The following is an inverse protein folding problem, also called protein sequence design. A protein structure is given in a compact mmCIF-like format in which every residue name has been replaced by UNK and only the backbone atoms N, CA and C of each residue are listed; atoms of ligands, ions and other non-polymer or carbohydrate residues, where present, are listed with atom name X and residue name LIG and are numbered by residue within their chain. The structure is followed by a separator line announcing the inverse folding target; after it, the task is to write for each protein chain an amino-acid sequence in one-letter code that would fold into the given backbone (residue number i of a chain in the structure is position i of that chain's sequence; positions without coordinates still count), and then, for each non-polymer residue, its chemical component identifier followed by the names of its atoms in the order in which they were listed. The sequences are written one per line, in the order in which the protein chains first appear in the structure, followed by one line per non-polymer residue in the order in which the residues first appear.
data_IF_045133199116
#
_entry.id   IF_045133199116
#
_cell.length_a   1.000
_cell.length_b   1.000
_cell.length_c   1.000
_cell.angle_alpha   90.00
_cell.angle_beta   90.00
_cell.angle_gamma   90.00
#
_symmetry.space_group_name_H-M   'P 1'
#
loop_
_entity.id
_entity.type
_entity.pdbx_description
1 polymer ?
#
# COMPACT_ATOMS: atom_id res chain seq x y z
N UNK A 1 11.33 -19.29 10.14
CA UNK A 1 10.62 -20.15 9.43
C UNK A 1 8.98 -20.18 8.82
N UNK A 2 8.85 -20.36 10.03
CA UNK A 2 7.16 -20.33 10.07
C UNK A 2 6.26 -19.30 9.33
N UNK A 3 7.24 -17.87 10.05
CA UNK A 3 6.67 -16.87 9.11
C UNK A 3 6.67 -16.60 7.82
N UNK A 4 7.32 -17.26 7.02
CA UNK A 4 7.52 -17.22 5.47
C UNK A 4 6.48 -18.62 4.97
N UNK A 5 6.10 -19.98 5.86
CA UNK A 5 5.94 -20.46 4.95
C UNK A 5 4.05 -20.74 5.12
N UNK A 6 3.78 -19.85 6.25
CA UNK A 6 2.44 -19.65 6.42
C UNK A 6 1.64 -19.12 5.81
N UNK A 7 2.56 -17.84 4.75
CA UNK A 7 1.62 -16.66 3.51
C UNK A 7 1.58 -17.40 2.75
N UNK A 8 2.60 -18.19 2.00
CA UNK A 8 2.92 -18.89 1.52
C UNK A 8 1.69 -20.12 0.74
N UNK A 9 1.69 -20.75 2.12
CA UNK A 9 0.50 -22.01 2.26
C UNK A 9 -0.54 -21.72 2.51
N UNK A 10 -1.25 -20.54 2.20
CA UNK A 10 -2.53 -19.59 2.77
C UNK A 10 -2.66 -19.04 1.30
N UNK A 11 -1.30 -18.91 0.42
CA UNK A 11 -2.16 -17.98 -0.90
C UNK A 11 -3.01 -19.05 -1.57
N UNK A 12 -3.93 -18.44 -2.79
CA UNK A 12 -4.60 -18.99 -3.36
C UNK A 12 -3.73 -19.16 -4.61
N UNK A 13 -3.72 -20.44 -5.88
CA UNK A 13 -3.31 -20.08 -6.51
C UNK A 13 -3.86 -19.26 -8.01
N UNK A 14 -2.69 -18.52 -8.62
CA UNK A 14 -3.19 -17.65 -9.14
C UNK A 14 -1.93 -17.43 -10.84
N UNK A 15 -2.43 -16.54 -10.87
CA UNK A 15 -1.62 -16.70 -12.80
C UNK A 15 -0.46 -15.69 -12.46
N UNK A 16 1.06 -15.94 -12.84
CA UNK A 16 1.87 -15.30 -12.28
C UNK A 16 1.92 -13.97 -12.74
N UNK A 17 2.70 -13.00 -11.96
CA UNK A 17 2.95 -11.23 -12.66
C UNK A 17 4.41 -11.34 -13.92
N UNK A 18 4.71 -10.02 -14.10
CA UNK A 18 5.79 -10.15 -15.27
C UNK A 18 6.85 -11.28 -14.94
N UNK A 19 7.41 -11.87 -14.11
CA UNK A 19 8.14 -12.33 -13.60
C UNK A 19 8.35 -13.90 -14.19
N UNK A 20 7.10 -14.44 -14.32
CA UNK A 20 6.45 -15.68 -14.47
C UNK A 20 6.52 -16.95 -13.32
N UNK A 21 6.65 -16.23 -12.26
CA UNK A 21 6.86 -17.14 -10.76
C UNK A 21 5.43 -17.27 -10.21
N UNK A 22 5.28 -18.34 -10.31
CA UNK A 22 3.54 -19.24 -9.75
C UNK A 22 3.86 -19.30 -8.06
N UNK A 23 2.55 -19.11 -7.54
CA UNK A 23 3.34 -19.68 -6.02
C UNK A 23 3.53 -21.36 -5.60
N UNK A 24 2.58 -22.13 -7.29
CA UNK A 24 3.37 -23.06 -7.14
C UNK A 24 4.85 -23.54 -6.69
N UNK A 25 5.28 -22.78 -7.23
CA UNK A 25 7.13 -23.08 -6.84
C UNK A 25 7.67 -22.44 -5.78
N UNK A 26 7.09 -21.70 -5.25
CA UNK A 26 7.05 -21.15 -3.51
C UNK A 26 6.76 -22.74 -2.43
N UNK A 27 5.89 -23.16 -3.20
CA UNK A 27 5.17 -24.08 -1.60
C UNK A 27 6.21 -25.55 -2.41
N UNK A 28 6.79 -25.88 -3.17
CA UNK A 28 7.59 -27.12 -3.62
C UNK A 28 8.85 -26.72 -3.34
N UNK A 29 9.62 -24.82 -3.22
CA UNK A 29 10.87 -24.80 -3.37
C UNK A 29 11.37 -25.96 -2.10
N UNK A 30 12.63 -26.25 -2.53
CA UNK A 30 13.64 -26.85 -1.01
C UNK A 30 13.96 -25.85 0.03
N UNK A 31 14.13 -26.36 0.80
CA UNK A 31 14.56 -25.43 2.56
C UNK A 31 15.67 -24.52 2.41
N UNK A 32 16.99 -24.75 1.64
CA UNK A 32 17.90 -23.89 0.99
C UNK A 32 17.29 -22.87 0.72
N UNK A 33 16.26 -23.13 -0.70
CA UNK A 33 16.10 -22.12 -1.30
C UNK A 33 15.05 -20.94 -0.38
N UNK A 34 14.56 -21.75 0.41
CA UNK A 34 13.37 -21.00 1.32
C UNK A 34 14.08 -20.09 2.50
N UNK A 35 15.27 -20.50 2.86
CA UNK A 35 16.73 -19.90 3.48
C UNK A 35 17.03 -18.66 3.41
N UNK A 36 17.17 -19.39 1.82
CA UNK A 36 17.82 -17.67 0.69
C UNK A 36 16.74 -17.02 0.49
N UNK A 37 15.61 -16.98 0.41
CA UNK A 37 14.37 -16.34 0.30
C UNK A 37 14.20 -15.32 1.34
N UNK A 38 14.26 -16.02 2.68
CA UNK A 38 13.69 -15.36 4.00
C UNK A 38 14.81 -14.37 3.86
N UNK A 39 16.24 -14.34 3.70
CA UNK A 39 17.80 -13.27 3.63
C UNK A 39 17.51 -12.60 2.97
N UNK A 40 16.68 -12.50 1.39
CA UNK A 40 16.52 -11.64 0.95
C UNK A 40 14.77 -10.90 1.69
N UNK A 41 14.11 -11.23 2.18
CA UNK A 41 12.97 -10.88 2.44
C UNK A 41 13.67 -10.25 3.90
N UNK A 42 14.51 -10.25 4.91
CA UNK A 42 15.17 -10.16 5.93
C UNK A 42 16.18 -8.55 5.36
N UNK A 43 16.87 -9.04 4.29
CA UNK A 43 17.86 -7.80 3.56
C UNK A 43 16.77 -6.47 3.04
N UNK A 44 15.63 -6.59 2.34
CA UNK A 44 14.83 -5.88 1.80
C UNK A 44 14.08 -5.67 3.21
N UNK A 45 13.65 -5.70 4.19
CA UNK A 45 13.18 -5.28 5.48
C UNK A 45 14.24 -4.15 6.44
N UNK A 46 15.76 -4.31 6.04
CA UNK A 46 16.66 -3.74 6.84
C UNK A 46 16.96 -2.40 5.84
N UNK A 47 17.04 -3.13 4.99
CA UNK A 47 17.77 -2.20 3.74
C UNK A 47 16.92 -0.77 3.55
N UNK A 48 15.14 -1.40 3.45
CA UNK A 48 14.20 -0.52 2.41
C UNK A 48 14.50 -0.60 1.13
N UNK A 49 14.94 -1.58 0.67
CA UNK A 49 15.48 -1.64 -0.59
C UNK A 49 15.25 -2.29 -1.59
N UNK A 50 13.83 -2.03 -2.28
CA UNK A 50 12.90 -2.78 -2.93
C UNK A 50 13.37 -2.83 -4.54
N UNK A 51 13.17 -4.20 -4.78
CA UNK A 51 12.87 -4.65 -6.51
C UNK A 51 12.72 -3.81 -7.15
N UNK A 52 13.15 -2.89 -7.92
CA UNK A 52 12.13 -1.89 -8.69
C UNK A 52 10.87 -2.50 -9.90
N UNK A 53 11.56 -4.01 -10.07
CA UNK A 53 10.22 -4.87 -10.95
C UNK A 53 9.22 -5.63 -10.01
N UNK A 54 9.38 -4.90 -8.65
CA UNK A 54 8.45 -5.47 -7.73
C UNK A 54 7.02 -4.43 -8.19
N UNK A 55 7.34 -3.17 -8.44
CA UNK A 55 6.43 -2.01 -8.10
C UNK A 55 5.88 -2.15 -10.00
N UNK A 56 5.99 -3.18 -10.83
CA UNK A 56 5.68 -3.72 -12.14
C UNK A 56 4.67 -4.70 -11.96
N UNK A 57 3.64 -4.41 -13.03
CA UNK A 57 2.60 -5.35 -13.00
C UNK A 57 1.91 -6.13 -14.69
N UNK A 58 1.66 -6.88 -14.89
CA UNK A 58 0.57 -7.43 -15.97
C UNK A 58 -0.27 -6.99 -16.06
N UNK A 59 -1.11 -6.00 -16.72
CA UNK A 59 -2.83 -5.61 -16.77
C UNK A 59 -3.07 -6.69 -17.28
N UNK A 60 -4.30 -7.49 -17.38
CA UNK A 60 -4.76 -8.24 -18.16
C UNK A 60 -6.16 -7.67 -18.30
N UNK A 61 -6.80 -7.68 -19.02
CA UNK A 61 -8.45 -7.23 -19.32
C UNK A 61 -9.31 -8.21 -19.30
N UNK A 62 -9.88 -8.43 -17.80
CA UNK A 62 -10.98 -9.31 -17.92
C UNK A 62 -12.44 -8.79 -18.66
N UNK A 63 -13.23 -9.38 -19.65
CA UNK A 63 -14.82 -8.67 -20.11
C UNK A 63 -15.53 -8.74 -18.61
N UNK A 64 -16.51 -7.57 -18.33
CA UNK A 64 -17.44 -7.98 -18.02
C UNK A 64 -18.75 -8.91 -18.18
N UNK A 65 -19.07 -9.90 -16.98
CA UNK A 65 -20.12 -10.25 -17.58
C UNK A 65 -21.40 -10.13 -18.43
N UNK A 66 -21.79 -10.28 -19.92
CA UNK A 66 -23.01 -10.37 -20.31
C UNK A 66 -23.06 -8.40 -21.12
N UNK A 67 -22.01 -8.13 -21.08
CA UNK A 67 -21.40 -6.59 -21.71
C UNK A 67 -20.95 -7.11 -22.98
N UNK A 68 -21.05 -5.66 -23.53
CA UNK A 68 -20.37 -6.28 -24.98
C UNK A 68 -18.80 -5.87 -25.33
N UNK A 69 -18.42 -7.08 -25.76
CA UNK A 69 -16.47 -6.81 -25.59
C UNK A 69 -15.85 -5.76 -26.80
N UNK A 70 -16.74 -5.59 -27.49
CA UNK A 70 -16.39 -4.36 -28.51
C UNK A 70 -16.00 -3.14 -27.72
N UNK A 71 -16.56 -2.94 -26.78
CA UNK A 71 -16.38 -1.66 -25.69
C UNK A 71 -15.58 -1.50 -25.03
N UNK A 72 -14.03 -0.97 -25.16
CA UNK A 72 -12.88 -0.74 -23.78
C UNK A 72 -13.31 -0.89 -22.58
N UNK A 73 -14.47 0.18 -21.95
CA UNK A 73 -15.06 0.23 -21.00
C UNK A 73 -15.78 -0.44 -20.47
N UNK A 74 -15.98 -1.37 -21.13
CA UNK A 74 -16.66 -2.97 -20.72
C UNK A 74 -15.66 -4.20 -19.58
N UNK A 75 -14.33 -3.69 -19.54
CA UNK A 75 -13.36 -4.64 -19.32
C UNK A 75 -13.24 -4.25 -17.81
N UNK A 76 -12.67 -5.19 -16.69
CA UNK A 76 -11.68 -4.53 -15.72
C UNK A 76 -10.38 -5.19 -15.86
N UNK A 77 -9.71 -4.08 -15.28
CA UNK A 77 -8.09 -4.34 -15.43
C UNK A 77 -7.91 -4.80 -14.80
N UNK A 78 -7.35 -6.05 -14.52
CA UNK A 78 -6.62 -6.67 -12.97
C UNK A 78 -5.44 -6.75 -13.49
N UNK A 79 -4.27 -6.27 -12.54
CA UNK A 79 -3.04 -6.08 -12.25
C UNK A 79 -2.46 -7.51 -11.41
N UNK A 80 -1.55 -8.08 -12.46
CA UNK A 80 -0.85 -9.54 -11.47
C UNK A 80 0.38 -8.47 -11.06
N UNK A 81 0.80 -9.01 -10.48
CA UNK A 81 2.01 -8.57 -9.84
C UNK A 81 2.79 -9.45 -8.97
N UNK A 82 4.38 -9.69 -8.90
CA UNK A 82 5.45 -10.18 -8.29
C UNK A 82 4.57 -11.26 -7.53
N UNK A 83 4.96 -12.50 -7.14
CA UNK A 83 4.05 -13.18 -6.15
C UNK A 83 5.56 -13.48 -4.74
N UNK A 84 6.21 -12.67 -5.05
CA UNK A 84 6.90 -12.87 -4.17
C UNK A 84 6.89 -11.60 -3.19
N UNK A 85 6.49 -10.28 -4.17
CA UNK A 85 6.29 -9.05 -3.42
C UNK A 85 4.87 -9.57 -2.54
N UNK A 86 3.52 -10.50 -2.84
CA UNK A 86 2.64 -10.54 -2.63
C UNK A 86 2.84 -11.11 -1.25
N UNK A 87 3.98 -12.14 -0.97
CA UNK A 87 4.32 -12.93 0.02
C UNK A 87 5.12 -12.23 1.18
N UNK A 88 5.63 -10.98 0.68
CA UNK A 88 6.30 -10.49 1.59
C UNK A 88 5.39 -9.20 2.38
N UNK A 89 4.29 -8.57 1.28
CA UNK A 89 3.45 -7.75 1.91
C UNK A 89 2.23 -8.64 2.82
N UNK A 90 2.45 -9.92 2.60
CA UNK A 90 1.48 -10.40 3.68
C UNK A 90 2.39 -11.11 5.23
N UNK A 91 3.46 -11.36 4.64
CA UNK A 91 4.10 -11.10 6.00
C UNK A 91 4.38 -9.64 6.85
N UNK A 92 4.82 -8.35 6.43
CA UNK A 92 4.26 -7.52 6.85
C UNK A 92 2.86 -6.97 7.24
N UNK A 93 1.95 -7.40 6.63
CA UNK A 93 0.41 -7.23 7.13
C UNK A 93 0.21 -8.28 8.36
N UNK A 94 0.64 -9.42 8.47
CA UNK A 94 0.45 -10.47 9.30
C UNK A 94 1.54 -9.99 11.10
N UNK A 95 2.79 -9.25 10.76
CA UNK A 95 3.57 -8.42 11.31
C UNK A 95 2.12 -7.24 11.97
N UNK A 96 1.83 -6.39 11.17
CA UNK A 96 0.75 -5.29 11.71
C UNK A 96 0.22 -5.70 12.19
N UNK A 97 -0.78 -6.65 11.46
CA UNK A 97 -2.22 -7.28 12.57
C UNK A 97 -1.79 -7.59 13.84
N UNK A 98 -0.68 -8.31 14.25
CA UNK A 98 -0.05 -9.03 15.57
C UNK A 98 0.00 -7.23 16.04
N UNK A 99 1.10 -6.37 16.29
CA UNK A 99 1.35 -5.01 16.97
C UNK A 99 -0.40 -4.34 17.20
N UNK A 100 -1.36 -4.44 16.10
CA UNK A 100 -2.49 -3.54 15.79
C UNK A 100 -3.73 -4.32 17.32
N UNK A 101 -3.89 -5.95 16.85
CA UNK A 101 -4.14 -6.94 18.26
C UNK A 101 -4.07 -6.44 19.85
N UNK A 102 -2.10 -6.99 19.53
CA UNK A 102 -1.57 -6.78 20.85
C UNK A 102 -1.74 -5.14 21.43
N UNK A 103 -1.63 -4.26 20.68
CA UNK A 103 -2.07 -2.48 21.09
C UNK A 103 -3.60 -2.24 21.40
N UNK A 104 -4.54 -3.00 20.95
CA UNK A 104 -6.02 -2.93 20.53
C UNK A 104 -6.35 -1.98 19.99
N UNK A 105 -5.80 -1.38 18.46
CA UNK A 105 -6.06 -0.88 17.82
C UNK A 105 -6.71 -1.31 16.48
N UNK A 106 -7.95 -1.87 16.82
CA UNK A 106 -8.61 -2.61 15.95
C UNK A 106 -9.61 -1.88 15.03
N UNK A 107 -10.14 -1.84 14.43
CA UNK A 107 -11.26 -1.26 13.69
C UNK A 107 -12.74 -1.91 14.47
N UNK A 108 -13.53 -0.84 14.04
CA UNK A 108 -15.27 -1.14 14.90
C UNK A 108 -15.96 -2.56 14.02
N UNK A 109 -16.01 -3.08 12.64
CA UNK A 109 -16.68 -3.92 12.22
C UNK A 109 -15.36 -5.84 12.95
N UNK A 110 -14.62 -5.32 13.36
CA UNK A 110 -13.76 -6.71 14.32
C UNK A 110 -13.85 -6.73 15.10
N UNK A 111 -15.02 -5.24 16.20
CA UNK A 111 -15.32 -5.45 17.78
C UNK A 111 -17.04 -5.85 17.42
N UNK A 112 -17.72 -5.57 16.32
CA UNK A 112 -19.29 -6.09 16.17
C UNK A 112 -19.50 -7.12 15.90
N UNK A 113 -18.55 -7.73 14.92
CA UNK A 113 -18.86 -9.32 14.42
C UNK A 113 -18.54 -10.40 15.29
N UNK A 114 -18.15 -10.02 16.64
CA UNK A 114 -18.02 -11.37 17.55
C UNK A 114 -16.50 -12.14 17.63
N UNK A 115 -15.66 -11.44 16.40
CA UNK A 115 -15.08 -12.22 15.78
C UNK A 115 -13.72 -12.17 16.94
N UNK A 116 -13.15 -10.86 17.57
CA UNK A 116 -12.49 -10.79 18.67
C UNK A 116 -12.45 -11.79 19.94
N UNK A 117 -13.49 -12.15 20.26
CA UNK A 117 -13.87 -13.20 21.29
C UNK A 117 -12.99 -14.63 21.51
N UNK A 118 -13.35 -14.78 19.88
CA UNK A 118 -12.65 -16.24 19.32
C UNK A 118 -10.95 -15.95 19.30
N UNK A 119 -10.50 -15.02 19.38
CA UNK A 119 -8.85 -14.83 19.56
C UNK A 119 -8.39 -15.13 21.32
N UNK A 120 -9.21 -15.08 22.15
CA UNK A 120 -8.73 -15.40 23.97
C UNK A 120 -7.71 -14.49 24.23
N UNK A 121 -8.19 -12.98 23.55
CA UNK A 121 -7.74 -12.00 24.28
C UNK A 121 -7.93 -11.07 25.74
N UNK A 122 -7.21 -10.86 26.45
CA UNK A 122 -7.49 -10.24 27.78
C UNK A 122 -7.58 -9.09 28.19
N UNK A 123 -7.08 -8.08 27.19
CA UNK A 123 -7.63 -6.79 27.13
C UNK A 123 -8.60 -5.94 26.51
N UNK A 124 -9.33 -5.16 27.03
CA UNK A 124 -10.59 -4.04 26.59
C UNK A 124 -10.03 -3.61 25.25
N UNK A 125 -10.90 -3.71 24.36
CA UNK A 125 -10.52 -3.10 22.98
C UNK A 125 -11.54 -1.82 22.72
N UNK A 126 -11.23 -0.78 22.15
CA UNK A 126 -12.26 0.13 21.96
C UNK A 126 -11.89 0.07 20.29
N UNK A 127 -13.29 0.51 19.67
CA UNK A 127 -13.19 0.50 17.75
C UNK A 127 -12.71 1.70 17.56
N UNK A 128 -11.78 2.14 16.54
CA UNK A 128 -11.27 3.49 15.92
C UNK A 128 -12.76 4.06 15.33
N UNK A 129 -12.86 5.27 15.71
CA UNK A 129 -14.23 6.04 15.24
C UNK A 129 -14.22 7.11 14.43
N UNK A 130 -14.85 7.58 13.18
CA UNK A 130 -15.44 8.27 12.79
C UNK A 130 -14.40 9.25 11.69
N UNK A 131 -13.71 7.67 11.23
CA UNK A 131 -12.53 8.05 10.23
C UNK A 131 -13.08 9.26 8.68
N UNK A 132 -14.04 9.13 8.25
CA UNK A 132 -15.02 9.57 7.15
C UNK A 132 -15.19 11.27 7.50
N UNK A 133 -15.72 11.31 8.70
CA UNK A 133 -16.12 12.62 9.25
C UNK A 133 -15.26 13.66 9.74
N UNK A 134 -14.05 13.15 10.20
CA UNK A 134 -12.98 14.04 10.49
C UNK A 134 -12.39 15.04 9.40
N UNK A 135 -12.79 15.92 10.34
CA UNK A 135 -12.70 17.79 9.31
C UNK A 135 -11.32 18.08 9.64
N UNK A 136 -10.86 19.02 9.53
CA UNK A 136 -9.30 19.94 9.31
C UNK A 136 -9.29 19.86 10.89
N UNK A 137 -10.11 20.81 11.65
CA UNK A 137 -10.83 21.12 13.33
C UNK A 137 -10.26 19.97 14.13
N UNK A 138 -10.40 18.81 13.57
CA UNK A 138 -10.46 17.79 14.32
C UNK A 138 -8.89 17.32 14.18
N UNK A 139 -7.90 17.89 13.51
CA UNK A 139 -6.56 17.05 13.76
C UNK A 139 -5.82 18.11 14.63
N UNK A 140 -5.38 17.68 15.37
CA UNK A 140 -4.76 18.32 16.71
C UNK A 140 -3.58 19.33 15.99
N UNK A 141 -2.93 19.09 15.38
CA UNK A 141 -1.76 19.27 14.24
C UNK A 141 -1.91 20.09 13.27
N UNK A 142 -3.25 20.29 12.60
CA UNK A 142 -3.60 21.20 11.41
C UNK A 142 -4.09 22.51 10.69
N UNK A 143 -3.68 23.05 12.19
CA UNK A 143 -3.90 24.38 12.28
C UNK A 143 -2.52 25.51 11.78
N UNK A 144 -1.66 24.47 11.48
CA UNK A 144 -0.83 25.43 10.73
C UNK A 144 -1.17 25.92 9.49
N UNK A 145 -1.58 27.00 9.32
CA UNK A 145 -1.49 27.50 7.49
C UNK A 145 -0.18 28.79 7.74
N UNK A 146 0.76 28.48 6.83
CA UNK A 146 1.75 29.52 6.33
C UNK A 146 1.17 30.83 5.50
N UNK A 147 1.20 32.05 6.06
CA UNK A 147 0.74 33.21 5.64
C UNK A 147 1.60 32.83 3.81
N UNK A 148 0.82 32.46 2.83
CA UNK A 148 1.15 32.50 1.28
C UNK A 148 0.17 33.67 0.40
N UNK A 149 1.02 33.80 -0.35
CA UNK A 149 0.80 35.04 -1.23
C UNK A 149 0.74 34.74 -2.71
N UNK A 150 0.00 34.85 -4.05
CA UNK A 150 -0.34 34.23 -4.85
C UNK A 150 -0.03 34.99 -6.41
N UNK A 151 0.75 36.05 -6.66
CA UNK A 151 0.51 36.68 -8.10
C UNK A 151 -0.24 36.33 -8.74
N UNK A 152 -1.04 36.96 -9.27
CA UNK A 152 -2.23 37.16 -10.33
C UNK A 152 -1.42 36.96 -11.79
N UNK A 153 -0.35 37.66 -12.30
CA UNK A 153 0.13 38.27 -13.32
C UNK A 153 1.25 36.90 -13.67
N UNK A 154 2.06 36.89 -12.75
CA UNK A 154 3.20 35.62 -13.10
C UNK A 154 2.91 34.30 -12.64
N UNK A 155 1.79 34.09 -11.61
CA UNK A 155 1.69 32.76 -10.71
C UNK A 155 2.99 32.57 -9.80
N UNK A 156 3.68 33.13 -9.35
CA UNK A 156 4.77 32.99 -8.35
C UNK A 156 3.87 32.77 -7.14
N UNK A 157 4.44 32.02 -6.17
CA UNK A 157 4.08 31.88 -5.25
C UNK A 157 5.16 32.01 -3.98
N UNK A 158 4.76 33.24 -3.23
CA UNK A 158 5.46 33.63 -2.18
C UNK A 158 5.01 33.15 -0.82
N UNK A 159 5.94 33.04 0.57
CA UNK A 159 5.31 32.52 1.67
C UNK A 159 6.40 33.35 2.67
N UNK A 160 6.04 34.02 3.97
CA UNK A 160 6.38 34.82 4.79
C UNK A 160 7.26 33.30 5.74
N UNK A 161 8.38 33.68 6.03
CA UNK A 161 9.17 32.80 6.66
C UNK A 161 9.63 33.68 8.13
N UNK A 162 9.37 33.11 9.02
CA UNK A 162 9.70 33.77 10.54
C UNK A 162 11.25 33.97 10.43
N UNK A 163 11.52 35.15 11.02
CA UNK A 163 13.04 35.91 10.71
C UNK A 163 13.45 36.24 9.35
N UNK A 164 12.72 36.87 8.52
CA UNK A 164 12.85 37.38 7.00
C UNK A 164 11.68 38.57 7.13
N UNK A 165 12.68 39.65 6.41
CA UNK A 165 11.38 40.82 6.26
C UNK A 165 10.66 40.35 5.28
N UNK A 166 11.64 39.94 3.82
CA UNK A 166 10.93 39.69 2.76
C UNK A 166 10.49 37.98 2.51
N UNK A 167 9.15 38.43 1.68
CA UNK A 167 8.83 37.07 0.98
C UNK A 167 9.08 36.15 0.44
N UNK A 168 9.48 34.57 0.68
CA UNK A 168 10.39 33.51 -0.02
C UNK A 168 9.02 33.07 -1.21
N UNK A 169 10.18 33.76 -2.54
CA UNK A 169 9.37 32.79 -3.61
C UNK A 169 9.87 31.45 -3.61
N UNK A 170 8.46 30.14 -3.46
CA UNK A 170 8.87 28.70 -3.44
C UNK A 170 8.65 28.54 -4.74
N UNK A 171 10.17 27.56 -5.22
CA UNK A 171 9.99 26.81 -6.45
C UNK A 171 10.24 25.46 -5.80
N UNK A 172 9.22 24.75 -6.85
CA UNK A 172 9.40 23.25 -6.95
C UNK A 172 9.87 22.40 -8.22
N UNK A 173 10.90 22.12 -8.14
CA UNK A 173 11.62 21.16 -9.56
C UNK A 173 9.98 20.56 -9.89
N UNK A 174 10.02 20.35 -11.06
CA UNK A 174 8.47 18.96 -11.76
C UNK A 174 8.90 17.73 -11.27
N UNK A 175 8.04 17.21 -11.08
CA UNK A 175 7.93 15.92 -10.36
C UNK A 175 8.29 14.86 -11.60
N UNK A 176 9.33 14.07 -11.88
CA UNK A 176 10.11 13.21 -12.73
C UNK A 176 8.91 11.89 -11.93
N UNK A 177 8.23 11.59 -11.29
CA UNK A 177 7.38 10.78 -11.30
C UNK A 177 6.33 10.68 -10.29
N UNK A 178 5.12 10.36 -10.74
CA UNK A 178 4.06 10.18 -9.78
C UNK A 178 3.29 9.00 -9.23
N UNK A 179 3.25 9.09 -8.38
CA UNK A 179 2.68 8.22 -8.05
C UNK A 179 1.19 7.97 -7.95
N UNK A 180 1.11 7.18 -8.76
CA UNK A 180 -0.60 6.43 -9.12
C UNK A 180 -1.04 7.06 -10.80
N UNK A 181 0.23 7.50 -11.46
CA UNK A 181 -0.14 8.11 -12.52
C UNK A 181 -0.39 6.92 -13.94
N UNK A 182 -1.38 6.73 -14.44
CA UNK A 182 -1.97 5.77 -15.13
C UNK A 182 -1.31 5.74 -16.26
N UNK A 183 -0.30 4.37 -16.24
CA UNK A 183 0.61 3.99 -17.43
C UNK A 183 -0.23 2.90 -18.35
N UNK A 184 -0.99 3.76 -19.17
CA UNK A 184 -1.51 3.63 -20.45
C UNK A 184 -2.18 4.40 -21.00
N UNK A 185 -1.43 4.92 -22.08
CA UNK A 185 -2.25 5.75 -22.81
C UNK A 185 -2.27 4.42 -24.33
N UNK A 186 -3.57 4.08 -24.66
CA UNK A 186 -4.02 3.87 -25.55
C UNK A 186 -4.85 4.70 -26.68
N UNK A 187 -3.94 5.59 -26.77
CA UNK A 187 -4.06 6.48 -27.91
C UNK A 187 -2.61 6.62 -28.45
#
# INVERSE_FOLDING_TARGET
MEELKNPVNKSNESAAGPGGVYYQFLRHLLESCLHTLLKLFNNIWTTRDIPPSWGEALVVPIPKPGKDPSDPSNYRPIALTSCLCKTLERMVNDRMVHVLESRNLLSKVAVKTGKLETYGLTKKFYPVQNCRNVQKKDMVHNDFCPDIDVDSQSYQVTVKVEGKENRVLLTCPPADRLSLAQRYFLF
#
